data_IF_520712586631
#
_entry.id   IF_520712586631
#
_cell.length_a   1.000
_cell.length_b   1.000
_cell.length_c   1.000
_cell.angle_alpha   90.00
_cell.angle_beta   90.00
_cell.angle_gamma   90.00
#
_symmetry.space_group_name_H-M   'P 1'
#
loop_
_entity.id
_entity.type
_entity.pdbx_description
1 polymer ?
#
# COMPACT_ATOMS: atom_id res chain seq x y z
N UNK A 1 -5.57 3.40 23.62
CA UNK A 1 -5.83 4.60 22.22
C UNK A 1 -5.41 3.85 20.96
N UNK A 2 -4.18 2.99 21.06
CA UNK A 2 -4.05 2.49 19.16
C UNK A 2 -4.99 1.75 18.57
N UNK A 3 -5.71 0.51 19.89
CA UNK A 3 -6.44 -0.03 19.23
C UNK A 3 -7.68 0.65 18.81
N UNK A 4 -8.26 1.35 19.35
CA UNK A 4 -9.58 2.26 18.56
C UNK A 4 -8.73 3.06 17.15
N UNK A 5 -7.68 3.61 17.06
CA UNK A 5 -7.22 3.92 15.91
C UNK A 5 -6.95 2.75 15.08
N UNK A 6 -6.78 1.49 15.17
CA UNK A 6 -6.49 0.38 14.14
C UNK A 6 -8.08 0.25 13.90
N UNK A 7 -8.94 0.35 14.08
CA UNK A 7 -10.44 -0.40 14.49
C UNK A 7 -10.88 0.84 12.96
N UNK A 8 -10.52 2.43 13.18
CA UNK A 8 -11.22 3.32 12.42
C UNK A 8 -10.34 3.27 11.40
N UNK A 9 -9.07 2.72 11.69
CA UNK A 9 -8.47 2.67 10.00
C UNK A 9 -9.10 1.53 9.28
N UNK A 10 -8.94 0.69 10.04
CA UNK A 10 -9.47 -0.38 9.05
C UNK A 10 -11.03 -0.34 8.51
N UNK A 11 -12.17 0.11 9.39
CA UNK A 11 -13.33 0.45 8.88
C UNK A 11 -13.17 1.54 7.24
N UNK A 12 -12.26 2.86 7.57
CA UNK A 12 -11.68 3.54 6.50
C UNK A 12 -11.60 2.97 5.05
N UNK A 13 -10.53 1.94 5.93
CA UNK A 13 -9.65 1.18 4.22
C UNK A 13 -10.76 0.30 3.67
N UNK A 14 -11.92 -0.44 4.21
CA UNK A 14 -13.28 -0.92 4.01
C UNK A 14 -13.99 -0.29 3.09
N UNK A 15 -14.34 0.67 3.57
CA UNK A 15 -15.17 1.68 2.36
C UNK A 15 -13.91 2.39 1.15
N UNK A 16 -13.26 2.63 1.52
CA UNK A 16 -12.01 2.78 0.32
C UNK A 16 -11.73 1.76 -0.53
N UNK A 17 -11.89 -0.03 -0.33
CA UNK A 17 -11.82 -0.37 -1.40
C UNK A 17 -13.36 -0.73 -1.60
N UNK A 18 -14.46 -0.42 -1.43
CA UNK A 18 -15.64 -0.44 -2.05
C UNK A 18 -15.85 0.94 -2.95
N UNK A 19 -15.00 2.00 -2.59
CA UNK A 19 -15.21 2.74 -3.80
C UNK A 19 -14.95 2.98 -4.41
N UNK A 20 -13.46 2.09 -4.47
CA UNK A 20 -12.44 2.01 -5.19
C UNK A 20 -13.07 1.04 -6.62
N UNK A 21 -13.58 -0.08 -5.84
CA UNK A 21 -14.67 -1.22 -7.01
C UNK A 21 -15.64 -0.78 -7.39
N UNK A 22 -16.18 0.31 -7.14
CA UNK A 22 -17.05 0.88 -8.04
C UNK A 22 -16.76 1.87 -8.60
N UNK A 23 -15.62 2.74 -8.54
CA UNK A 23 -14.86 3.44 -9.54
C UNK A 23 -14.46 2.84 -10.98
N UNK A 24 -14.19 1.72 -11.00
CA UNK A 24 -13.21 0.50 -11.23
C UNK A 24 -14.51 -0.02 -12.11
N UNK A 25 -15.54 -0.38 -12.18
CA UNK A 25 -16.85 0.04 -12.96
C UNK A 25 -16.39 0.61 -14.36
N UNK A 26 -16.53 0.09 -15.29
CA UNK A 26 -16.34 0.40 -16.69
C UNK A 26 -15.50 2.13 -16.92
N UNK A 27 -14.26 1.30 -16.39
CA UNK A 27 -13.68 2.60 -16.13
C UNK A 27 -11.79 2.27 -16.43
N UNK A 28 -11.56 3.00 -16.95
CA UNK A 28 -10.31 2.62 -17.53
C UNK A 28 -9.07 2.57 -15.83
N UNK A 29 -8.42 1.46 -16.25
CA UNK A 29 -7.23 1.37 -14.37
C UNK A 29 -6.69 2.69 -14.03
N UNK A 30 -5.89 3.04 -15.48
CA UNK A 30 -4.60 3.83 -15.00
C UNK A 30 -5.09 5.29 -14.61
N UNK A 31 -6.19 5.98 -15.56
CA UNK A 31 -7.21 7.26 -14.83
C UNK A 31 -7.64 7.31 -13.37
N UNK A 32 -8.14 6.14 -13.12
CA UNK A 32 -8.44 6.15 -12.28
C UNK A 32 -7.29 6.27 -10.89
N UNK A 33 -6.37 5.47 -11.14
CA UNK A 33 -5.44 5.75 -10.03
C UNK A 33 -4.27 6.58 -9.87
N UNK A 34 -4.14 7.35 -11.13
CA UNK A 34 -3.92 8.69 -11.29
C UNK A 34 -4.83 9.67 -10.47
N UNK A 35 -6.16 9.41 -10.11
CA UNK A 35 -6.46 10.47 -9.46
C UNK A 35 -6.32 10.06 -8.65
N UNK A 36 -6.40 9.04 -7.64
CA UNK A 36 -6.12 8.35 -6.52
C UNK A 36 -4.41 8.77 -6.20
N UNK A 37 -3.88 8.82 -7.12
CA UNK A 37 -2.52 9.42 -6.18
C UNK A 37 -2.61 10.87 -6.32
N UNK A 38 -3.22 11.96 -7.20
CA UNK A 38 -2.94 13.12 -7.32
C UNK A 38 -3.91 13.89 -6.12
N UNK A 39 -5.14 13.25 -5.68
CA UNK A 39 -6.09 13.62 -4.61
C UNK A 39 -4.94 13.13 -3.52
N UNK A 40 -4.21 12.03 -3.19
CA UNK A 40 -3.32 12.33 -2.34
C UNK A 40 -1.91 12.80 -2.36
N UNK A 41 -1.65 13.35 -3.21
CA UNK A 41 -0.51 14.40 -3.28
C UNK A 41 -1.02 15.73 -3.00
N UNK A 42 -1.86 15.78 -3.18
CA UNK A 42 -2.65 17.15 -3.23
C UNK A 42 -3.21 17.59 -1.51
N UNK A 43 -3.39 16.12 -0.89
CA UNK A 43 -3.20 16.96 0.50
C UNK A 43 -2.27 16.58 1.84
N UNK A 44 -1.04 16.10 0.71
CA UNK A 44 0.62 15.99 1.32
C UNK A 44 1.10 17.28 1.18
N UNK A 45 1.06 17.79 0.15
CA UNK A 45 1.62 19.02 -0.49
C UNK A 45 1.82 19.80 0.31
N UNK A 46 0.47 20.94 0.82
CA UNK A 46 0.44 21.29 2.00
C UNK A 46 1.30 21.98 3.02
N UNK A 47 1.57 20.22 3.53
CA UNK A 47 2.49 20.14 4.87
C UNK A 47 3.78 19.90 4.46
N UNK A 48 4.33 19.89 3.53
CA UNK A 48 5.97 19.97 2.73
C UNK A 48 6.07 21.64 2.54
N UNK A 49 5.19 22.35 2.24
CA UNK A 49 5.29 23.24 2.17
C UNK A 49 5.00 24.54 3.03
N UNK A 50 4.31 24.09 4.08
CA UNK A 50 4.04 25.23 5.12
C UNK A 50 5.34 24.43 5.72
N UNK A 51 6.23 23.29 5.86
CA UNK A 51 7.06 22.98 7.30
C UNK A 51 8.39 23.40 6.22
N UNK A 52 8.49 23.57 5.51
CA UNK A 52 9.80 24.40 4.58
C UNK A 52 9.51 25.52 4.53
N UNK A 53 8.67 26.57 4.43
CA UNK A 53 8.31 28.04 4.50
C UNK A 53 7.94 28.65 5.53
N UNK A 54 7.48 27.75 6.89
CA UNK A 54 7.06 28.61 8.04
C UNK A 54 7.15 27.28 9.12
N UNK A 55 7.43 28.37 10.38
CA UNK A 55 7.78 27.64 11.73
C UNK A 55 6.21 26.85 12.09
N UNK A 56 5.17 27.01 11.82
CA UNK A 56 4.03 26.75 11.98
C UNK A 56 3.63 25.35 13.09
N UNK A 57 4.50 24.64 11.95
CA UNK A 57 4.84 23.01 12.42
C UNK A 57 5.39 22.00 13.20
N UNK A 58 6.53 22.88 13.50
CA UNK A 58 8.00 22.70 13.99
C UNK A 58 8.02 21.22 15.09
N UNK A 59 6.61 21.96 16.25
CA UNK A 59 6.13 20.95 17.14
C UNK A 59 4.82 20.50 16.61
N UNK A 60 4.58 20.18 15.81
CA UNK A 60 3.29 19.56 15.61
C UNK A 60 3.30 17.99 15.06
N UNK A 61 2.30 16.96 14.89
CA UNK A 61 3.04 16.10 14.57
C UNK A 61 2.82 15.68 12.86
N UNK A 62 2.24 16.82 12.26
CA UNK A 62 2.02 16.74 10.85
C UNK A 62 3.72 17.70 10.33
N UNK A 63 4.60 18.01 11.06
CA UNK A 63 5.98 18.75 10.62
C UNK A 63 6.61 17.35 9.89
N UNK A 64 7.04 17.99 8.62
CA UNK A 64 7.62 17.32 7.50
C UNK A 64 9.22 17.48 7.40
N UNK A 65 9.95 16.78 7.91
CA UNK A 65 11.42 17.06 8.04
C UNK A 65 12.15 17.28 6.70
N UNK A 66 13.10 18.35 6.52
CA UNK A 66 13.64 18.20 5.50
C UNK A 66 14.72 17.15 5.42
N UNK A 67 14.97 16.39 3.32
CA UNK A 67 15.66 15.37 3.48
C UNK A 67 16.62 15.79 2.91
N UNK A 68 17.62 15.47 2.66
CA UNK A 68 18.66 15.55 1.93
C UNK A 68 18.61 14.70 0.29
N UNK A 69 19.00 14.32 -0.64
CA UNK A 69 19.07 13.70 -1.78
C UNK A 69 19.52 12.44 -1.99
N UNK A 70 19.75 11.58 -0.52
CA UNK A 70 20.12 10.11 -0.02
C UNK A 70 18.68 9.96 0.53
N UNK A 71 17.92 10.81 0.99
CA UNK A 71 16.94 10.44 1.65
C UNK A 71 15.92 9.81 0.65
N UNK A 72 15.74 11.46 -0.39
CA UNK A 72 15.09 11.12 -1.53
C UNK A 72 14.96 9.77 -1.98
N UNK A 73 16.28 9.10 -2.38
CA UNK A 73 16.66 8.04 -3.02
C UNK A 73 15.83 6.59 -2.72
N UNK A 74 15.97 7.00 -1.33
CA UNK A 74 14.91 5.64 -0.73
C UNK A 74 13.28 5.55 -0.81
N UNK A 75 13.03 6.65 -0.41
CA UNK A 75 11.89 7.04 -0.71
C UNK A 75 10.87 7.28 -2.65
N UNK A 76 12.06 7.13 -3.21
CA UNK A 76 11.70 6.99 -4.96
C UNK A 76 11.89 5.42 -4.82
N UNK A 77 12.39 4.74 -4.39
CA UNK A 77 12.31 3.51 -4.24
C UNK A 77 11.20 2.83 -3.62
N UNK A 78 10.84 3.11 -2.66
CA UNK A 78 9.40 3.05 -2.41
C UNK A 78 8.15 3.20 -2.91
N UNK A 79 8.38 4.42 -3.55
CA UNK A 79 7.52 4.36 -4.57
C UNK A 79 7.40 3.95 -5.59
N UNK A 80 7.77 3.26 -6.27
CA UNK A 80 8.34 2.22 -7.21
C UNK A 80 7.23 1.12 -6.83
N UNK A 81 8.04 0.88 -5.87
CA UNK A 81 7.51 -0.65 -5.25
C UNK A 81 5.85 -0.78 -5.23
N UNK A 82 5.82 0.53 -4.17
CA UNK A 82 3.90 0.36 -3.92
C UNK A 82 3.19 0.54 -5.66
N UNK A 83 3.89 1.46 -6.52
CA UNK A 83 3.19 1.67 -7.55
C UNK A 83 2.85 0.72 -8.64
N UNK A 84 4.15 -0.92 -8.20
CA UNK A 84 3.90 -1.27 -8.85
C UNK A 84 2.77 -2.55 -8.46
N UNK A 85 2.63 -2.95 -6.88
CA UNK A 85 1.42 -3.38 -6.03
C UNK A 85 0.64 -3.00 -6.36
N UNK A 86 0.24 -1.34 -6.91
CA UNK A 86 -1.35 -0.78 -6.85
C UNK A 86 -1.75 -1.17 -8.19
N UNK A 87 -0.67 -0.92 -9.02
CA UNK A 87 -1.22 -0.94 -10.70
C UNK A 87 -1.59 -2.76 -10.71
N UNK A 88 -1.07 -3.82 -10.20
CA UNK A 88 -1.66 -5.31 -10.23
C UNK A 88 -2.91 -5.46 -9.54
N UNK A 89 -3.12 -4.43 -8.38
CA UNK A 89 -3.79 -4.67 -7.10
C UNK A 89 -5.76 -4.12 -8.10
N UNK A 90 -4.95 -2.86 -8.94
CA UNK A 90 -5.78 -2.33 -8.93
C UNK A 90 -6.85 -3.02 -10.29
N UNK A 91 -5.70 -3.33 -11.32
CA UNK A 91 -5.87 -4.78 -12.61
C UNK A 91 -6.59 -5.39 -12.10
N UNK A 92 -6.34 -6.47 -11.52
CA UNK A 92 -6.79 -7.98 -10.66
C UNK A 92 -8.45 -7.46 -9.59
N UNK A 93 -8.78 -6.37 -9.04
CA UNK A 93 -9.85 -5.76 -8.50
C UNK A 93 -10.98 -5.27 -9.29
N UNK A 94 -10.59 -4.69 -10.95
CA UNK A 94 -11.49 -4.60 -11.52
C UNK A 94 -11.66 -5.71 -12.31
N UNK A 95 -11.11 -6.74 -12.60
CA UNK A 95 -11.63 -8.49 -12.85
C UNK A 95 -12.55 -9.27 -11.68
N UNK A 96 -12.21 -9.03 -10.44
CA UNK A 96 -12.24 -10.06 -9.66
C UNK A 96 -13.73 -9.83 -8.55
N UNK A 97 -14.56 -10.38 -7.96
CA UNK A 97 -15.30 -9.66 -6.77
C UNK A 97 -14.28 -9.47 -5.50
N UNK A 98 -15.12 -8.43 -4.76
CA UNK A 98 -14.27 -7.87 -3.58
C UNK A 98 -14.23 -9.37 -2.46
N UNK A 99 -15.27 -10.34 -2.36
CA UNK A 99 -15.18 -11.51 -1.77
C UNK A 99 -13.58 -12.34 -1.68
N UNK A 100 -13.45 -12.44 -3.02
CA UNK A 100 -11.88 -12.86 -3.21
C UNK A 100 -10.60 -11.86 -2.87
N UNK A 101 -10.29 -10.95 -3.28
CA UNK A 101 -9.78 -9.84 -2.89
C UNK A 101 -9.08 -9.01 -1.55
N UNK A 102 -10.56 -9.45 -1.27
CA UNK A 102 -10.11 -9.07 0.95
C UNK A 102 -9.36 -10.25 1.34
N UNK A 103 -9.45 -11.78 0.75
CA UNK A 103 -8.87 -12.17 1.57
C UNK A 103 -7.52 -12.88 1.32
N UNK A 104 -7.29 -12.29 -0.01
CA UNK A 104 -5.57 -12.31 -0.51
C UNK A 104 -5.05 -11.33 0.02
N UNK A 105 -5.77 -9.80 -0.20
CA UNK A 105 -4.92 -8.67 0.60
C UNK A 105 -4.77 -8.94 2.33
N UNK A 106 -5.89 -9.63 2.68
CA UNK A 106 -5.61 -9.52 4.58
C UNK A 106 -4.48 -10.65 4.31
N UNK A 107 -3.65 -11.58 3.70
CA UNK A 107 -2.58 -12.30 3.63
C UNK A 107 -1.40 -11.10 3.91
N UNK A 108 -1.64 -10.23 3.21
CA UNK A 108 -0.46 -9.45 3.74
C UNK A 108 0.42 -8.74 4.58
N UNK A 109 -0.30 -8.74 6.27
CA UNK A 109 0.13 -8.78 7.50
C UNK A 109 1.36 -10.15 7.61
N UNK A 110 0.91 -11.25 6.73
CA UNK A 110 1.51 -12.71 7.61
C UNK A 110 2.55 -12.50 6.73
N UNK A 111 2.38 -12.47 5.32
CA UNK A 111 3.76 -12.24 4.54
C UNK A 111 4.55 -11.16 4.86
N UNK A 112 3.99 -10.26 5.77
CA UNK A 112 5.23 -9.06 6.04
C UNK A 112 5.67 -9.20 7.51
N UNK A 113 5.16 -10.28 7.97
CA UNK A 113 5.53 -11.08 9.28
C UNK A 113 6.56 -12.06 9.33
N UNK A 114 6.00 -12.90 8.00
CA UNK A 114 7.01 -13.74 7.94
C UNK A 114 8.63 -13.35 7.33
N UNK A 115 8.35 -12.19 6.72
CA UNK A 115 9.44 -11.78 6.23
C UNK A 115 10.30 -10.95 6.93
N UNK A 116 9.91 -10.38 8.07
CA UNK A 116 10.56 -9.61 9.47
C UNK A 116 11.34 -10.89 10.30
N UNK A 117 10.77 -12.06 9.86
CA UNK A 117 11.36 -13.13 10.93
C UNK A 117 12.62 -13.61 9.88
N UNK A 118 12.51 -13.65 9.09
CA UNK A 118 13.57 -13.98 7.53
C UNK A 118 14.58 -13.08 7.75
N UNK A 119 13.96 -11.89 7.44
CA UNK A 119 15.20 -10.57 7.07
C UNK A 119 15.77 -9.69 8.88
N UNK A 120 15.24 -9.64 9.71
CA UNK A 120 15.36 -9.44 10.71
C UNK A 120 15.52 -10.20 12.34
N UNK A 121 15.72 -11.00 11.77
CA UNK A 121 15.61 -12.00 12.79
C UNK A 121 14.47 -12.24 14.08
N UNK A 122 13.34 -11.50 14.08
CA UNK A 122 12.37 -11.58 14.92
C UNK A 122 11.98 -12.52 15.17
N UNK A 123 11.25 -12.97 17.01
CA UNK A 123 10.99 -13.86 17.18
C UNK A 123 9.37 -13.39 17.93
N UNK A 124 8.74 -14.55 17.29
CA UNK A 124 7.14 -14.35 17.71
C UNK A 124 6.85 -15.01 18.80
N UNK A 125 6.25 -13.77 20.15
CA UNK A 125 5.67 -14.78 21.45
C UNK A 125 4.71 -15.54 21.15
N UNK A 126 4.49 -16.31 22.36
CA UNK A 126 2.98 -17.61 21.79
C UNK A 126 1.57 -16.55 21.73
N UNK A 127 1.54 -15.39 22.34
CA UNK A 127 0.34 -14.92 21.67
C UNK A 127 0.39 -14.60 20.21
N UNK A 128 1.27 -13.87 19.96
CA UNK A 128 1.41 -13.30 18.30
C UNK A 128 1.29 -14.79 17.34
N UNK A 129 1.50 -15.74 17.54
CA UNK A 129 1.63 -17.04 16.70
C UNK A 129 -0.06 -17.32 17.01
N UNK A 130 -0.71 -17.48 18.29
CA UNK A 130 -2.44 -17.35 18.29
C UNK A 130 -2.62 -16.27 17.23
N UNK A 131 -2.61 -15.42 17.08
CA UNK A 131 -3.00 -14.15 16.15
C UNK A 131 -2.45 -14.67 15.17
N UNK A 132 -1.42 -15.41 14.57
CA UNK A 132 -1.19 -15.61 13.15
C UNK A 132 -1.85 -17.19 12.97
N UNK A 133 -2.35 -17.94 13.41
CA UNK A 133 -3.02 -18.90 13.46
C UNK A 133 -4.40 -18.81 13.18
N UNK A 134 -5.00 -17.64 14.26
CA UNK A 134 -6.66 -16.89 14.03
C UNK A 134 -6.75 -16.49 12.65
N UNK A 135 -5.61 -15.68 12.34
CA UNK A 135 -5.70 -15.08 11.09
C UNK A 135 -5.70 -15.96 9.77
N UNK A 136 -5.02 -16.93 9.60
CA UNK A 136 -4.91 -17.88 8.93
C UNK A 136 -6.40 -18.89 8.66
N UNK A 137 -6.92 -19.02 9.94
CA UNK A 137 -8.28 -19.71 10.04
C UNK A 137 -9.31 -19.01 9.33
N UNK A 138 -9.26 -17.43 9.60
CA UNK A 138 -10.02 -16.86 8.96
C UNK A 138 -10.59 -16.20 7.79
N UNK A 139 -8.98 -16.15 7.20
CA UNK A 139 -8.33 -16.33 6.04
C UNK A 139 -9.11 -17.45 4.80
N UNK A 140 -9.13 -18.82 5.50
CA UNK A 140 -9.27 -20.51 5.04
C UNK A 140 -10.70 -20.65 4.87
N UNK A 141 -11.31 -19.77 5.79
CA UNK A 141 -13.12 -20.05 6.38
C UNK A 141 -13.44 -19.07 5.16
N UNK A 142 -13.08 -17.76 4.49
CA UNK A 142 -13.54 -16.91 3.77
C UNK A 142 -13.15 -17.35 2.61
N UNK A 143 -12.26 -18.33 2.14
CA UNK A 143 -12.17 -18.81 0.97
C UNK A 143 -12.82 -20.09 0.70
N UNK A 144 -13.25 -20.59 1.37
CA UNK A 144 -14.20 -21.54 1.37
C UNK A 144 -15.75 -21.23 0.96
N UNK A 145 -16.29 -19.74 1.44
CA UNK A 145 -16.85 -19.53 0.68
C UNK A 145 -17.11 -18.33 -0.27
N UNK A 146 -15.75 -18.10 -0.57
CA UNK A 146 -15.34 -17.51 -1.67
C UNK A 146 -15.72 -18.71 -3.16
N UNK A 147 -15.39 -20.02 -3.08
CA UNK A 147 -15.39 -20.80 -4.27
C UNK A 147 -17.04 -21.50 -4.51
N UNK A 148 -18.17 -20.79 -3.35
CA UNK A 148 -19.31 -20.50 -4.20
C UNK A 148 -19.83 -20.09 -5.00
N UNK A 149 -19.04 -19.37 -5.35
CA UNK A 149 -19.33 -17.98 -6.47
C UNK A 149 -18.70 -18.46 -7.61
N UNK A 150 -18.65 -19.59 -8.14
CA UNK A 150 -18.12 -20.08 -9.37
C UNK A 150 -16.60 -19.77 -9.87
N UNK A 151 -15.73 -19.22 -9.00
CA UNK A 151 -14.34 -18.87 -9.82
C UNK A 151 -13.22 -20.04 -9.19
N UNK A 152 -12.78 -20.58 -10.62
CA UNK A 152 -11.91 -21.24 -10.72
C UNK A 152 -10.60 -20.60 -10.17
N UNK A 153 -9.80 -21.21 -9.21
CA UNK A 153 -8.97 -20.29 -8.25
C UNK A 153 -7.70 -20.95 -9.53
N UNK A 154 -7.40 -21.86 -9.65
CA UNK A 154 -6.12 -22.42 -10.10
C UNK A 154 -5.70 -22.07 -11.96
N UNK A 155 -6.72 -21.38 -12.33
CA UNK A 155 -6.96 -20.79 -13.82
C UNK A 155 -6.79 -19.53 -14.05
N UNK A 156 -7.26 -18.97 -13.24
CA UNK A 156 -7.30 -17.12 -13.24
C UNK A 156 -6.46 -16.18 -13.55
N UNK A 157 -5.93 -15.58 -14.63
CA UNK A 157 -4.66 -15.02 -14.56
C UNK A 157 -4.42 -13.55 -13.25
N UNK A 158 -6.00 -13.42 -12.94
CA UNK A 158 -5.99 -11.89 -12.28
C UNK A 158 -5.68 -12.31 -10.44
N UNK A 159 -6.19 -13.56 -10.37
CA UNK A 159 -6.05 -13.73 -9.13
C UNK A 159 -3.86 -14.54 -8.84
N UNK A 160 -3.34 -14.50 -9.92
CA UNK A 160 -2.11 -14.76 -10.20
C UNK A 160 -1.66 -12.89 -9.93
N UNK A 161 -2.01 -12.23 -10.71
CA UNK A 161 -1.80 -10.52 -10.64
C UNK A 161 -1.96 -9.83 -9.33
N UNK A 162 -3.18 -10.75 -8.21
CA UNK A 162 -3.84 -9.98 -7.11
C UNK A 162 -2.77 -10.75 -6.13
N UNK A 163 -2.04 -11.94 -6.31
CA UNK A 163 -1.10 -12.37 -5.32
C UNK A 163 0.43 -11.64 -5.64
N UNK A 164 0.72 -11.04 -6.71
CA UNK A 164 1.84 -9.98 -7.45
C UNK A 164 1.51 -8.88 -6.58
N UNK A 165 0.25 -8.40 -6.71
CA UNK A 165 0.06 -7.32 -5.97
C UNK A 165 0.55 -7.34 -4.24
N UNK A 166 0.33 -8.63 -3.86
CA UNK A 166 0.50 -8.94 -2.12
C UNK A 166 1.53 -9.25 -1.69
N UNK A 167 2.76 -9.48 -2.46
CA UNK A 167 3.77 -9.98 -2.30
C UNK A 167 4.43 -8.51 -1.99
N UNK A 168 4.40 -7.76 -3.30
CA UNK A 168 5.14 -6.63 -3.71
C UNK A 168 4.56 -5.51 -2.37
N UNK A 169 3.28 -6.02 -2.18
CA UNK A 169 2.46 -5.04 -0.62
C UNK A 169 3.38 -5.43 0.86
N UNK A 170 3.47 -7.41 0.32
CA UNK A 170 4.65 -7.20 1.51
C UNK A 170 5.97 -6.95 1.75
N UNK A 171 6.70 -6.55 0.24
CA UNK A 171 7.42 -6.21 0.25
C UNK A 171 8.12 -4.54 0.54
N UNK A 172 7.07 -3.92 0.06
CA UNK A 172 6.70 -2.22 0.93
C UNK A 172 6.47 -2.30 2.32
N UNK A 173 5.91 -3.28 2.95
CA UNK A 173 6.08 -3.29 4.46
C UNK A 173 6.75 -3.51 4.96
N UNK A 174 7.34 -4.39 4.30
CA UNK A 174 9.29 -4.67 5.30
C UNK A 174 9.77 -3.49 5.15
N UNK A 175 10.57 -3.10 3.60
CA UNK A 175 10.91 -1.80 3.30
C UNK A 175 10.80 -0.72 4.03
N UNK A 176 9.34 -0.15 4.53
CA UNK A 176 8.80 0.74 5.35
C UNK A 176 9.37 0.61 6.70
N UNK A 177 9.57 -0.55 7.46
CA UNK A 177 9.90 -1.05 8.62
C UNK A 177 11.66 -0.82 8.71
N UNK A 178 12.22 -1.19 7.50
CA UNK A 178 13.63 -1.15 7.16
C UNK A 178 14.03 0.97 7.09
N UNK A 179 13.45 1.37 6.71
CA UNK A 179 12.76 3.19 6.25
C UNK A 179 13.04 4.19 7.97
N UNK A 180 12.01 3.44 8.51
CA UNK A 180 11.73 4.01 9.73
C UNK A 180 12.70 3.18 10.80
N UNK A 181 13.10 2.05 10.98
CA UNK A 181 14.15 1.71 11.93
C UNK A 181 15.57 2.91 11.91
N UNK A 182 15.72 2.76 13.58
CA UNK A 182 17.11 3.09 13.20
C UNK A 182 18.05 2.63 13.20
N UNK A 183 19.55 3.82 12.37
CA UNK A 183 20.69 2.84 11.97
C UNK A 183 21.20 2.15 12.76
N UNK A 184 21.33 2.00 14.22
CA UNK A 184 21.63 0.94 15.43
C UNK A 184 20.57 0.13 14.98
N UNK A 185 20.03 -0.35 14.44
CA UNK A 185 18.95 -1.48 14.37
C UNK A 185 19.11 -1.69 12.44
N UNK A 186 20.22 -1.41 12.06
CA UNK A 186 19.91 -1.30 11.00
C UNK A 186 19.18 -0.80 9.85
N UNK A 187 18.72 0.14 9.99
CA UNK A 187 17.55 1.12 9.23
C UNK A 187 18.48 2.36 8.49
N UNK A 188 17.15 3.05 8.32
CA UNK A 188 17.81 4.58 7.72
C UNK A 188 17.49 5.58 8.66
N UNK A 189 16.33 5.48 9.60
CA UNK A 189 15.77 6.17 10.31
C UNK A 189 15.15 7.74 10.04
N UNK A 190 14.99 7.70 9.20
CA UNK A 190 13.53 8.33 8.35
C UNK A 190 12.28 8.89 9.01
N UNK A 191 11.86 10.30 9.36
CA UNK A 191 10.40 10.53 9.84
C UNK A 191 9.49 9.88 8.67
N UNK A 192 8.67 9.41 9.71
CA UNK A 192 7.54 9.26 9.15
C UNK A 192 6.79 10.16 8.36
N UNK A 193 6.35 11.29 8.79
CA UNK A 193 5.75 12.56 7.56
C UNK A 193 6.62 12.58 6.55
N UNK A 194 8.37 12.84 6.57
CA UNK A 194 8.64 12.80 5.96
C UNK A 194 8.49 11.53 4.82
N UNK A 195 8.74 10.68 4.68
CA UNK A 195 8.72 9.53 3.83
C UNK A 195 7.10 9.41 3.54
N UNK A 196 5.84 9.58 4.22
CA UNK A 196 4.71 9.73 3.93
C UNK A 196 4.44 11.08 2.67
N UNK A 197 4.83 11.81 3.04
CA UNK A 197 4.44 13.40 2.27
C UNK A 197 5.28 12.98 0.85
N UNK A 198 6.57 13.13 0.82
CA UNK A 198 7.22 12.60 -0.59
C UNK A 198 7.18 11.22 -1.43
N UNK A 199 6.18 10.20 -0.60
CA UNK A 199 6.19 9.37 -1.21
C UNK A 199 5.09 9.06 -2.03
N UNK A 200 3.75 10.04 -1.89
CA UNK A 200 2.56 10.60 -2.60
C UNK A 200 2.86 11.36 -3.62
N UNK A 201 3.82 12.46 -3.75
CA UNK A 201 4.26 13.05 -4.81
C UNK A 201 4.90 12.21 -6.28
N UNK A 202 6.20 11.71 -5.06
CA UNK A 202 7.04 10.51 -6.43
C UNK A 202 5.68 9.79 -6.77
N UNK A 203 4.66 9.05 -6.06
CA UNK A 203 4.02 8.45 -7.39
C UNK A 203 2.99 9.06 -7.97
N UNK A 204 2.44 10.41 -7.67
CA UNK A 204 2.04 10.88 -8.46
C UNK A 204 2.52 11.60 -9.50
N UNK A 205 4.09 11.67 -9.49
CA UNK A 205 4.99 11.93 -10.72
C UNK A 205 4.84 10.83 -11.64
N UNK A 206 5.28 9.60 -11.08
CA UNK A 206 5.26 7.99 -11.88
C UNK A 206 4.39 7.97 -12.31
N UNK A 207 2.65 8.03 -12.01
CA UNK A 207 1.26 7.69 -12.35
C UNK A 207 1.20 9.14 -13.34
N UNK A 208 1.37 9.77 -13.18
CA UNK A 208 1.21 10.50 -14.19
C UNK A 208 1.84 10.24 -15.74
N UNK A 209 3.32 10.49 -15.68
CA UNK A 209 4.18 9.83 -16.51
C UNK A 209 3.60 8.59 -17.17
N UNK A 210 2.91 7.08 -16.18
CA UNK A 210 2.88 6.15 -16.82
C UNK A 210 1.67 6.25 -16.94
N UNK A 211 0.56 7.43 -17.15
CA UNK A 211 -0.77 7.55 -17.60
C UNK A 211 -0.12 8.64 -19.28
N UNK A 212 0.91 9.24 -19.12
CA UNK A 212 1.17 10.11 -20.47
C UNK A 212 1.54 8.95 -21.49
N UNK A 213 2.59 8.10 -21.17
CA UNK A 213 3.05 7.79 -22.41
C UNK A 213 2.32 6.36 -22.76
N UNK A 214 1.30 5.77 -21.70
CA UNK A 214 0.93 4.38 -22.43
C UNK A 214 -0.72 4.57 -22.34
N UNK A 215 -1.57 5.90 -22.08
CA UNK A 215 -3.03 6.03 -22.17
C UNK A 215 -3.12 7.00 -22.66
N UNK A 216 -2.47 8.37 -22.77
CA UNK A 216 -2.87 8.77 -23.81
C UNK A 216 -2.67 8.66 -25.38
N UNK A 217 -1.82 7.99 -25.34
CA UNK A 217 -1.60 7.95 -27.13
C UNK A 217 -2.38 6.44 -27.46
N UNK A 218 -3.24 5.82 -26.37
CA UNK A 218 -3.69 4.84 -26.96
C UNK A 218 -5.41 5.08 -26.98
N UNK A 219 -5.53 6.53 -26.53
CA UNK A 219 -7.50 7.02 -26.26
C UNK A 219 -7.51 6.97 -27.73
N UNK A 220 -6.69 7.70 -28.45
CA UNK A 220 -6.87 8.18 -29.70
C UNK A 220 -7.25 7.17 -30.84
N UNK A 221 -7.01 6.04 -30.97
CA UNK A 221 -7.45 5.15 -31.74
C UNK A 221 -8.51 4.18 -31.50
#
# INVERSE_FOLDING_TARGET
MWLIGAFISATFLGFYDVFKKKALINNAVLPILFLNTFFSSLIFLPFIILSSHTHCLDNSFFYVEQGGWYEHQYIILKSVIVLSSWIFGYISMKHLPLTMVGPINATRPIMVLVGAMCVYGEHLNMYQWIGVVLALLSLFLLSISGKKEGIHFTHNKWIFFLFIAAVLGAISGLYDKFLMASPANGGVGLNKMLVQSWFNIYQCLWMGLILALLWLPTRHK
#
